data_IF_062255520515
#
_entry.id   IF_062255520515
#
_cell.length_a   1.000
_cell.length_b   1.000
_cell.length_c   1.000
_cell.angle_alpha   90.00
_cell.angle_beta   90.00
_cell.angle_gamma   90.00
#
_symmetry.space_group_name_H-M   'P 1'
#
loop_
_entity.id
_entity.type
_entity.pdbx_description
1 polymer ?
#
# COMPACT_ATOMS: atom_id res chain seq x y z
N UNK A 1 18.71 -4.09 5.45
CA UNK A 1 17.35 -4.16 5.56
C UNK A 1 17.03 -5.64 4.95
N UNK A 2 16.07 -6.79 5.57
CA UNK A 2 15.75 -7.65 4.86
C UNK A 2 14.17 -7.31 4.03
N UNK A 3 13.83 -7.85 2.63
CA UNK A 3 12.68 -7.51 2.28
C UNK A 3 12.14 -8.71 1.20
N UNK A 4 10.95 -9.19 1.56
CA UNK A 4 10.29 -9.41 0.63
C UNK A 4 10.12 -8.92 -0.35
N UNK A 5 9.08 -10.14 -1.33
CA UNK A 5 8.21 -9.99 -2.86
C UNK A 5 6.89 -10.29 -2.28
N UNK A 6 6.06 -9.34 -2.84
CA UNK A 6 4.63 -9.28 -2.45
C UNK A 6 3.79 -8.58 -4.28
N UNK A 7 3.17 -9.42 -4.06
CA UNK A 7 2.24 -8.96 -5.53
C UNK A 7 1.16 -8.66 -5.51
N UNK A 8 0.08 -7.32 -5.84
CA UNK A 8 -1.32 -6.88 -5.66
C UNK A 8 -1.92 -6.83 -7.04
N UNK A 9 -2.92 -7.11 -6.74
CA UNK A 9 -4.26 -7.04 -7.91
C UNK A 9 -3.93 -7.91 -8.64
N UNK A 10 -5.03 -8.05 -10.41
CA UNK A 10 -4.91 -8.34 -11.31
C UNK A 10 -4.34 -7.84 -12.71
N UNK A 11 -3.88 -7.66 -13.56
CA UNK A 11 -2.60 -8.17 -13.24
C UNK A 11 -1.66 -7.57 -12.19
N UNK A 12 -1.03 -8.59 -11.61
CA UNK A 12 -0.02 -8.57 -10.85
C UNK A 12 1.09 -6.99 -10.61
N UNK A 13 0.92 -6.39 -9.63
CA UNK A 13 1.98 -5.02 -9.63
C UNK A 13 3.01 -6.06 -8.35
N UNK A 14 4.22 -5.76 -8.77
CA UNK A 14 4.93 -6.42 -8.20
C UNK A 14 5.47 -5.06 -6.94
N UNK A 15 5.80 -5.48 -5.54
CA UNK A 15 6.17 -4.48 -4.18
C UNK A 15 7.30 -5.15 -3.36
N UNK A 16 8.69 -4.43 -3.24
CA UNK A 16 9.44 -4.89 -1.94
C UNK A 16 8.88 -4.54 -1.11
N UNK A 17 8.64 -5.14 0.46
CA UNK A 17 8.11 -5.13 1.44
C UNK A 17 9.07 -5.50 2.60
N UNK A 18 8.94 -4.72 3.69
CA UNK A 18 9.68 -5.26 5.52
C UNK A 18 8.20 -6.41 5.90
N UNK A 19 9.02 -7.42 6.12
CA UNK A 19 8.06 -8.36 7.24
C UNK A 19 8.25 -7.34 8.49
N UNK A 20 7.28 -7.01 9.20
CA UNK A 20 7.43 -6.33 10.53
C UNK A 20 6.77 -6.95 11.17
N UNK A 21 7.01 -7.75 12.53
CA UNK A 21 6.01 -8.49 13.18
C UNK A 21 6.20 -7.42 14.60
N UNK A 22 6.28 -6.25 14.44
CA UNK A 22 5.80 -5.11 15.22
C UNK A 22 4.79 -4.67 15.00
N UNK A 23 3.97 -4.88 13.58
CA UNK A 23 2.90 -4.12 13.21
C UNK A 23 1.96 -5.13 12.38
N UNK A 24 0.41 -4.81 12.27
CA UNK A 24 -0.41 -5.39 11.67
C UNK A 24 -1.04 -5.09 10.73
N UNK A 25 -0.41 -3.79 9.95
CA UNK A 25 -1.08 -2.87 9.09
C UNK A 25 -0.16 -3.39 7.61
N UNK A 26 -0.17 -3.35 6.57
CA UNK A 26 0.33 -3.32 5.23
C UNK A 26 0.00 -1.79 4.19
N UNK A 27 1.30 -1.53 4.38
CA UNK A 27 1.41 0.05 3.81
C UNK A 27 1.80 0.28 2.45
N UNK A 28 1.40 0.95 1.29
CA UNK A 28 1.77 0.82 0.32
C UNK A 28 1.66 2.27 -0.33
N UNK A 29 2.58 2.66 -0.75
CA UNK A 29 2.73 3.77 -1.64
C UNK A 29 1.68 4.31 -2.72
N UNK A 30 0.70 4.94 -2.71
CA UNK A 30 -0.75 4.92 -3.85
C UNK A 30 0.08 5.89 -4.93
N UNK A 31 -0.34 5.54 -6.29
CA UNK A 31 -0.06 6.11 -7.22
C UNK A 31 -0.98 7.49 -7.39
N UNK A 32 -1.73 7.73 -6.70
CA UNK A 32 -2.58 9.15 -6.73
C UNK A 32 -1.95 9.87 -5.44
N UNK A 33 -0.80 9.54 -4.81
CA UNK A 33 -0.30 10.35 -4.23
C UNK A 33 0.69 11.60 -5.02
N UNK A 34 0.38 13.03 -4.12
CA UNK A 34 0.57 14.24 -5.01
C UNK A 34 1.75 14.49 -4.21
N UNK A 35 2.54 13.77 -3.43
CA UNK A 35 3.74 14.49 -2.75
C UNK A 35 4.81 14.47 -3.17
N UNK A 36 5.55 15.89 -2.87
CA UNK A 36 7.49 15.95 -3.14
C UNK A 36 8.05 14.99 -2.60
N UNK A 37 7.58 13.98 -1.69
CA UNK A 37 8.59 13.71 -0.91
C UNK A 37 9.22 12.37 -1.39
N UNK A 38 11.27 12.54 -1.46
CA UNK A 38 11.70 11.69 -2.00
C UNK A 38 10.92 9.83 -1.95
N UNK A 39 10.81 9.46 -0.75
CA UNK A 39 10.43 8.34 -0.75
C UNK A 39 9.02 7.53 -1.82
N UNK A 40 8.00 8.52 -1.94
CA UNK A 40 6.92 8.56 -2.67
C UNK A 40 7.56 8.28 -3.91
N UNK A 41 8.60 9.19 -4.61
CA UNK A 41 9.38 9.55 -5.92
C UNK A 41 9.39 7.95 -6.39
N UNK A 42 10.82 7.46 -5.28
CA UNK A 42 11.74 6.67 -6.09
C UNK A 42 10.69 5.22 -5.45
N UNK A 43 10.09 4.88 -4.85
CA UNK A 43 9.18 3.54 -4.64
C UNK A 43 8.08 3.12 -5.47
N UNK A 44 8.09 1.91 -5.83
CA UNK A 44 7.16 1.50 -7.02
C UNK A 44 5.72 2.11 -5.90
N UNK A 45 4.57 2.34 -7.16
CA UNK A 45 3.07 2.85 -6.34
C UNK A 45 2.06 1.94 -7.09
N UNK A 46 1.25 1.77 -6.07
CA UNK A 46 0.22 0.64 -6.38
C UNK A 46 -1.06 1.60 -7.17
N UNK A 47 -1.49 1.20 -8.37
CA UNK A 47 -2.45 2.00 -9.26
C UNK A 47 -3.36 1.01 -9.17
N UNK A 48 -4.87 1.76 -8.43
CA UNK A 48 -6.20 0.40 -8.74
C UNK A 48 -6.56 0.19 -9.73
N UNK A 49 -6.57 1.26 -10.40
CA UNK A 49 -7.17 1.79 -11.58
C UNK A 49 -6.70 0.08 -12.74
N UNK A 50 -5.62 -0.31 -12.51
CA UNK A 50 -4.81 -1.28 -12.99
C UNK A 50 -5.16 -2.87 -12.38
N UNK A 51 -6.14 -2.54 -11.83
CA UNK A 51 -6.60 -4.12 -11.13
C UNK A 51 -7.82 -3.95 -11.27
N UNK A 52 -8.32 -5.77 -11.65
CA UNK A 52 -9.06 -6.20 -11.92
C UNK A 52 -10.14 -6.84 -10.77
N UNK A 53 -9.15 -7.05 -9.94
CA UNK A 53 -9.27 -7.62 -8.42
C UNK A 53 -9.80 -6.41 -7.19
N UNK A 54 -9.45 -5.03 -7.77
CA UNK A 54 -9.89 -3.69 -6.40
C UNK A 54 -10.88 -3.60 -6.58
N UNK A 55 -11.36 -3.81 -5.41
CA UNK A 55 -12.66 -3.08 -4.51
C UNK A 55 -12.29 -1.64 -3.23
N UNK A 56 -13.52 -0.53 -4.33
CA UNK A 56 -13.09 0.50 -3.28
C UNK A 56 -13.65 0.24 -2.19
N UNK A 57 -13.40 0.33 -0.83
CA UNK A 57 -13.51 0.24 0.19
C UNK A 57 -14.20 1.92 0.73
N UNK A 58 -13.33 2.92 0.19
CA UNK A 58 -13.43 4.33 0.61
C UNK A 58 -13.58 4.88 1.98
N UNK A 59 -13.50 4.40 2.81
CA UNK A 59 -12.97 4.59 4.47
C UNK A 59 -11.97 5.34 4.08
N UNK A 60 -12.10 6.28 4.98
CA UNK A 60 -11.08 7.34 5.41
C UNK A 60 -10.49 6.64 6.71
N UNK A 61 -9.10 6.59 6.60
CA UNK A 61 -8.10 6.51 7.86
C UNK A 61 -6.72 6.92 7.83
N UNK A 62 -6.44 7.96 9.45
CA UNK A 62 -5.30 8.50 9.20
C UNK A 62 -4.23 7.61 9.99
N UNK A 63 -3.34 7.84 10.05
CA UNK A 63 -2.43 6.98 11.66
C UNK A 63 -1.05 8.34 11.65
N UNK A 64 -0.82 8.62 12.47
CA UNK A 64 0.30 9.65 13.59
C UNK A 64 1.27 8.28 13.40
N UNK A 65 2.86 8.96 12.89
CA UNK A 65 4.14 7.71 12.94
C UNK A 65 4.92 9.21 13.07
N UNK A 66 5.98 9.54 14.34
CA UNK A 66 6.49 10.36 14.87
C UNK A 66 6.20 11.61 14.30
N UNK A 67 5.51 12.60 15.00
CA UNK A 67 4.98 13.79 14.90
C UNK A 67 4.50 14.23 12.99
N UNK A 68 4.52 13.40 12.40
CA UNK A 68 3.64 13.25 11.11
C UNK A 68 2.33 12.63 10.67
N UNK A 69 1.33 13.60 10.57
CA UNK A 69 0.39 13.03 10.02
C UNK A 69 -0.19 12.16 8.75
N UNK A 70 -0.17 10.97 8.65
CA UNK A 70 -0.45 10.20 7.23
C UNK A 70 -1.92 9.92 7.17
N UNK A 71 -2.99 11.15 6.17
CA UNK A 71 -4.17 10.08 5.47
C UNK A 71 -4.31 9.88 4.73
N UNK A 72 -5.41 8.75 4.31
CA UNK A 72 -4.89 8.02 3.25
C UNK A 72 -6.46 7.20 2.97
N UNK A 73 -6.73 6.47 1.81
CA UNK A 73 -7.91 5.99 1.91
C UNK A 73 -7.81 4.34 1.86
N UNK A 74 -9.09 3.79 2.43
CA UNK A 74 -8.44 2.04 2.86
C UNK A 74 -9.00 1.56 1.30
N UNK A 75 -8.07 0.76 1.12
CA UNK A 75 -8.44 -0.38 -0.43
C UNK A 75 -8.77 -1.81 -0.09
N UNK A 76 -9.22 -2.67 -1.06
CA UNK A 76 -8.75 -3.86 -0.53
C UNK A 76 -8.62 -4.33 -2.00
N UNK A 77 -7.49 -5.22 -2.13
CA UNK A 77 -7.33 -5.69 -3.13
C UNK A 77 -6.95 -7.41 -3.29
N UNK A 78 -6.57 -8.25 -3.76
CA UNK A 78 -5.98 -9.74 -3.79
C UNK A 78 -4.23 -9.67 -3.67
N UNK A 79 -3.63 -9.82 -2.83
CA UNK A 79 -2.23 -9.91 -2.47
C UNK A 79 -1.34 -11.44 -2.35
N UNK A 80 -0.63 -11.28 -3.40
CA UNK A 80 0.18 -12.40 -3.29
C UNK A 80 1.08 -12.82 -2.62
N UNK A 81 1.38 -13.89 -1.16
CA UNK A 81 3.05 -13.47 -0.90
C UNK A 81 3.49 -15.00 -1.03
N UNK A 82 4.60 -14.74 -1.63
CA UNK A 82 5.42 -16.34 -2.11
C UNK A 82 4.25 -17.04 -3.37
N UNK A 83 3.98 -18.23 -3.37
CA UNK A 83 3.21 -19.30 -4.09
C UNK A 83 1.96 -19.30 -3.65
N UNK A 84 1.36 -18.71 -2.27
CA UNK A 84 0.33 -19.09 -2.11
C UNK A 84 -0.50 -17.55 -2.51
N UNK A 85 -1.56 -17.48 -3.03
CA UNK A 85 -2.84 -16.66 -2.84
C UNK A 85 -3.82 -16.59 -1.59
N UNK A 86 -3.47 -15.35 -1.08
CA UNK A 86 -4.16 -14.67 -0.07
C UNK A 86 -5.30 -13.27 -0.25
N UNK A 87 -6.89 -13.59 -0.07
CA UNK A 87 -7.39 -12.56 -0.22
C UNK A 87 -7.22 -11.84 1.31
N UNK A 88 -6.97 -10.75 1.41
CA UNK A 88 -6.56 -10.03 2.12
C UNK A 88 -7.04 -8.21 2.08
N UNK A 89 -7.37 -7.45 2.96
CA UNK A 89 -7.96 -5.89 2.64
C UNK A 89 -6.76 -5.08 2.90
N UNK A 90 -5.83 -4.37 2.38
CA UNK A 90 -5.34 -3.51 1.64
C UNK A 90 -5.09 -2.15 2.00
N UNK A 91 -4.31 -1.63 3.25
CA UNK A 91 -4.76 -0.36 3.69
C UNK A 91 -3.49 0.33 2.55
N UNK A 92 -4.11 1.58 1.88
CA UNK A 92 -3.28 2.22 0.78
C UNK A 92 -3.09 3.57 1.59
N UNK A 93 -1.69 3.47 1.70
CA UNK A 93 -0.84 5.16 2.13
C UNK A 93 -1.31 5.70 1.09
N UNK A 94 -2.15 6.97 1.18
CA UNK A 94 -1.65 8.29 0.65
C UNK A 94 -0.89 9.39 1.62
N UNK A 95 -0.13 9.62 1.89
CA UNK A 95 1.10 10.85 2.32
C UNK A 95 -0.01 11.79 1.86
N UNK A 96 -0.65 12.61 3.33
CA UNK A 96 -1.03 14.05 2.77
C UNK A 96 -0.56 14.65 3.90
N UNK A 97 0.53 15.67 3.45
CA UNK A 97 0.90 16.92 4.28
C UNK A 97 0.72 17.92 3.99
N UNK A 98 0.36 19.08 5.10
CA UNK A 98 -0.37 20.37 4.78
C UNK A 98 0.78 20.93 4.81
#
# INVERSE_FOLDING_TARGET
QYYGKIFIGKPLQEFKVIFDSSSADLWIPSYYARTMQYAVKRHTKYNCAKSSTYVPNGKSWSIQFIGNDFSSLQSEDTVTVSLNHVNTSIKLVSVKQL
#
